data_IF_198992452946
#
_entry.id   IF_198992452946
#
_cell.length_a   1.000
_cell.length_b   1.000
_cell.length_c   1.000
_cell.angle_alpha   90.00
_cell.angle_beta   90.00
_cell.angle_gamma   90.00
#
_symmetry.space_group_name_H-M   'P 1'
#
loop_
_entity.id
_entity.type
_entity.pdbx_description
1 polymer ?
#
# COMPACT_ATOMS: atom_id res chain seq x y z
N UNK A 1 28.32 7.82 21.45
CA UNK A 1 27.92 9.32 21.19
C UNK A 1 26.60 9.23 20.50
N UNK A 2 25.27 8.98 20.36
CA UNK A 2 24.23 8.69 20.04
C UNK A 2 23.78 10.69 19.71
N UNK A 3 24.04 10.42 17.97
CA UNK A 3 24.26 11.99 17.26
C UNK A 3 22.90 13.00 18.28
N UNK A 4 22.95 14.02 19.24
CA UNK A 4 22.10 14.88 19.44
C UNK A 4 21.20 15.46 18.15
N UNK A 5 21.88 15.39 17.01
CA UNK A 5 21.21 15.68 15.29
C UNK A 5 20.23 14.55 15.13
N UNK A 6 20.19 13.26 15.46
CA UNK A 6 19.39 12.29 15.13
C UNK A 6 17.66 12.43 15.97
N UNK A 7 17.37 12.99 17.00
CA UNK A 7 16.53 13.54 17.74
C UNK A 7 15.64 14.82 17.42
N UNK A 8 16.55 15.77 16.29
CA UNK A 8 16.16 16.92 15.63
C UNK A 8 15.39 16.52 14.07
N UNK A 9 15.61 15.64 13.54
CA UNK A 9 14.80 15.46 12.85
C UNK A 9 13.38 14.85 12.84
N UNK A 10 12.26 15.78 13.41
CA UNK A 10 10.61 15.38 13.16
C UNK A 10 10.33 14.39 11.75
N UNK A 11 9.94 13.19 11.37
CA UNK A 11 9.48 12.89 10.18
C UNK A 11 7.78 13.98 10.23
N UNK A 12 7.53 13.81 8.94
CA UNK A 12 6.72 14.82 8.32
C UNK A 12 5.28 14.18 8.86
N UNK A 13 4.19 15.05 9.37
CA UNK A 13 3.15 14.49 9.76
C UNK A 13 2.63 13.58 8.50
N UNK A 14 2.16 12.24 8.86
CA UNK A 14 1.55 11.75 8.11
C UNK A 14 0.51 12.56 6.91
N UNK A 15 -0.82 12.99 7.72
CA UNK A 15 -1.70 14.11 7.14
C UNK A 15 -0.69 15.33 5.83
N UNK A 16 0.28 15.57 6.06
CA UNK A 16 1.04 16.58 5.65
C UNK A 16 1.20 15.89 4.18
N UNK A 17 2.21 14.37 4.10
CA UNK A 17 2.91 13.82 3.21
C UNK A 17 1.37 13.63 2.01
N UNK A 18 0.26 12.88 3.15
CA UNK A 18 -0.61 12.29 2.42
C UNK A 18 -1.98 13.12 1.85
N UNK A 19 -2.04 14.43 1.91
CA UNK A 19 -2.84 15.24 1.51
C UNK A 19 -4.19 14.34 2.20
N UNK A 20 -4.99 14.97 1.23
CA UNK A 20 -6.40 14.05 1.20
C UNK A 20 -6.57 12.98 1.29
N UNK A 21 -5.85 12.07 0.65
CA UNK A 21 -5.62 10.57 1.12
C UNK A 21 -5.60 10.26 2.17
N UNK A 22 -5.26 10.97 3.52
CA UNK A 22 -4.81 10.55 4.84
C UNK A 22 -6.02 9.55 5.33
N UNK A 23 -6.74 10.28 5.65
CA UNK A 23 -8.39 9.78 5.87
C UNK A 23 -8.61 8.19 5.02
N UNK A 24 -8.58 8.18 3.82
CA UNK A 24 -8.43 7.00 3.15
C UNK A 24 -7.55 6.20 3.67
N UNK A 25 -6.02 6.58 3.80
CA UNK A 25 -5.37 5.35 4.52
C UNK A 25 -5.63 5.27 5.68
N UNK A 26 -5.99 6.06 6.73
CA UNK A 26 -6.46 5.81 7.91
C UNK A 26 -7.55 4.40 8.23
N UNK A 27 -8.21 4.63 7.27
CA UNK A 27 -9.12 3.90 6.83
C UNK A 27 -8.90 2.29 6.58
N UNK A 28 -8.02 2.03 5.41
CA UNK A 28 -7.76 0.77 4.48
C UNK A 28 -6.23 0.57 5.41
N UNK A 29 -5.65 0.94 6.16
CA UNK A 29 -4.34 0.28 6.74
C UNK A 29 -4.77 0.23 8.49
N UNK A 30 -5.78 -0.67 8.91
CA UNK A 30 -6.48 -1.02 10.21
C UNK A 30 -6.19 -2.32 11.10
N UNK A 31 -4.74 -3.18 10.10
CA UNK A 31 -4.72 -4.43 10.79
C UNK A 31 -4.78 -4.30 12.68
N UNK A 32 -3.74 -3.02 12.61
CA UNK A 32 -3.69 -2.79 13.92
C UNK A 32 -4.33 -1.94 14.53
N UNK A 33 -5.42 -1.43 15.52
CA UNK A 33 -5.80 -0.18 15.83
C UNK A 33 -5.16 0.49 16.49
N UNK A 34 -4.08 0.31 17.32
CA UNK A 34 -2.57 1.26 17.85
C UNK A 34 -1.36 0.99 16.69
N UNK A 35 -1.61 0.65 15.79
CA UNK A 35 -0.50 0.18 14.50
C UNK A 35 -0.07 1.68 14.19
N UNK A 36 1.18 1.77 13.91
CA UNK A 36 1.66 3.46 12.89
C UNK A 36 1.78 2.75 11.38
N UNK A 37 0.70 2.45 11.09
CA UNK A 37 0.52 2.05 9.65
C UNK A 37 0.07 3.01 8.59
N UNK A 38 -0.33 3.69 9.10
CA UNK A 38 -0.90 5.40 8.47
C UNK A 38 0.95 5.65 8.48
N UNK A 39 1.45 5.93 9.38
CA UNK A 39 3.11 6.58 9.32
C UNK A 39 3.64 5.96 8.03
N UNK A 40 3.70 4.19 8.03
CA UNK A 40 4.48 3.86 7.53
C UNK A 40 4.11 3.91 5.74
N UNK A 41 2.19 4.86 5.63
CA UNK A 41 2.07 4.34 4.29
C UNK A 41 2.52 6.26 3.97
N UNK A 42 2.22 6.90 4.69
CA UNK A 42 2.76 8.09 4.67
C UNK A 42 4.63 8.32 4.04
N UNK A 43 5.21 7.62 5.04
CA UNK A 43 6.72 7.36 4.61
C UNK A 43 7.43 6.82 3.52
N UNK A 44 6.26 5.66 3.00
CA UNK A 44 6.05 4.86 1.52
C UNK A 44 5.60 5.60 0.61
N UNK A 45 4.52 7.05 0.91
CA UNK A 45 4.15 7.54 -0.64
C UNK A 45 5.43 8.86 -0.57
N UNK A 46 6.07 9.30 0.72
CA UNK A 46 7.04 10.30 0.47
C UNK A 46 8.12 9.34 -0.53
N UNK A 47 8.80 7.90 -0.30
CA UNK A 47 9.68 7.61 -1.55
C UNK A 47 8.52 7.50 -2.73
N UNK A 48 7.76 7.01 -2.85
CA UNK A 48 6.76 7.38 -4.27
C UNK A 48 7.14 8.83 -4.80
N UNK A 49 6.92 9.76 -3.71
CA UNK A 49 7.13 11.65 -3.94
C UNK A 49 8.21 11.86 -4.50
N UNK A 50 9.41 11.51 -3.84
CA UNK A 50 10.84 11.69 -4.55
C UNK A 50 11.33 11.44 -5.77
N UNK A 51 10.01 10.29 -6.17
CA UNK A 51 10.45 9.36 -7.35
C UNK A 51 9.30 9.71 -8.54
N UNK A 52 8.48 11.11 -8.42
CA UNK A 52 7.69 12.00 -8.83
C UNK A 52 6.70 11.31 -9.73
N UNK A 53 5.95 10.44 -8.60
CA UNK A 53 4.86 9.29 -9.04
C UNK A 53 3.86 9.85 -7.82
N UNK A 54 3.67 10.90 -7.53
CA UNK A 54 2.38 11.04 -6.38
C UNK A 54 1.80 12.84 -6.84
N UNK A 55 2.13 13.50 -8.10
CA UNK A 55 1.60 14.72 -9.00
C UNK A 55 0.39 14.28 -8.94
N UNK A 56 -0.68 14.79 -9.19
CA UNK A 56 -1.89 14.97 -9.39
C UNK A 56 -2.16 16.31 -10.10
N UNK A 57 -2.60 16.70 -11.24
CA UNK A 57 -3.23 17.64 -12.02
C UNK A 57 -4.59 17.71 -12.71
N UNK A 58 -4.68 16.18 -12.80
CA UNK A 58 -6.08 16.01 -13.19
C UNK A 58 -7.16 15.24 -12.16
N UNK A 59 -8.32 15.17 -12.31
CA UNK A 59 -8.98 14.12 -11.62
C UNK A 59 -8.72 12.43 -11.83
N UNK A 60 -8.23 12.49 -13.35
CA UNK A 60 -8.15 11.14 -13.76
C UNK A 60 -7.18 10.39 -12.65
N UNK A 61 -5.92 11.66 -12.96
CA UNK A 61 -4.46 11.65 -12.05
C UNK A 61 -4.70 11.42 -10.68
N UNK A 62 -5.78 12.12 -10.15
CA UNK A 62 -6.09 11.76 -8.08
C UNK A 62 -6.72 10.35 -8.11
N UNK A 63 -7.56 9.63 -9.26
CA UNK A 63 -7.94 8.46 -9.00
C UNK A 63 -6.63 7.44 -9.19
N UNK A 64 -5.49 7.61 -9.90
CA UNK A 64 -4.17 6.78 -10.01
C UNK A 64 -3.95 6.85 -8.77
N UNK A 65 -3.90 7.98 -7.93
CA UNK A 65 -3.24 7.89 -6.82
C UNK A 65 -3.59 7.27 -5.28
N UNK A 66 -5.15 7.46 -5.85
CA UNK A 66 -6.04 6.20 -4.74
C UNK A 66 -5.22 4.89 -4.97
N UNK A 67 -5.35 4.30 -6.35
CA UNK A 67 -5.17 3.15 -6.75
C UNK A 67 -3.65 3.12 -5.99
N UNK A 68 -2.96 3.95 -6.46
CA UNK A 68 -1.05 4.14 -6.05
C UNK A 68 -1.19 3.40 -4.68
N UNK A 69 -1.73 4.11 -3.49
CA UNK A 69 -2.31 3.88 -2.22
C UNK A 69 -2.49 2.49 -1.75
N UNK A 70 -3.70 1.59 -2.44
CA UNK A 70 -4.03 0.77 -2.58
C UNK A 70 -3.12 -0.54 -3.01
N UNK A 71 -2.35 0.06 -4.19
CA UNK A 71 -0.94 -0.64 -4.12
C UNK A 71 0.07 -0.97 -2.80
N UNK A 72 0.24 0.26 -2.18
CA UNK A 72 0.85 0.20 -1.01
C UNK A 72 0.26 -0.91 0.00
N UNK A 73 -1.25 -0.75 -0.03
CA UNK A 73 -2.02 -1.43 0.91
C UNK A 73 -1.74 -2.73 0.80
N UNK A 74 -2.14 -2.91 -0.54
CA UNK A 74 -1.93 -4.90 -0.86
C UNK A 74 -0.07 -5.41 -0.49
N UNK A 75 0.58 -4.50 -1.00
CA UNK A 75 2.05 -4.76 -0.25
C UNK A 75 1.98 -4.69 1.15
N UNK A 76 1.90 -4.21 1.61
CA UNK A 76 1.74 -4.41 3.17
C UNK A 76 0.95 -5.42 3.72
N UNK A 77 -0.50 -5.87 3.23
CA UNK A 77 -1.20 -6.62 3.28
C UNK A 77 -0.67 -8.37 3.06
N UNK A 78 0.34 -8.45 2.05
CA UNK A 78 0.83 -9.48 1.55
C UNK A 78 1.88 -10.18 2.30
N UNK A 79 2.52 -8.70 2.88
CA UNK A 79 3.88 -8.80 3.57
C UNK A 79 3.47 -9.43 5.32
N UNK A 80 2.00 -9.02 5.86
CA UNK A 80 1.99 -9.01 6.87
C UNK A 80 1.03 -10.60 7.05
N UNK A 81 0.67 -10.84 6.26
CA UNK A 81 -0.14 -12.53 5.97
C UNK A 81 1.07 -13.20 5.78
N UNK A 82 2.37 -13.27 5.16
CA UNK A 82 3.36 -13.92 4.92
C UNK A 82 4.40 -14.06 6.33
N UNK A 83 4.53 -13.00 6.86
CA UNK A 83 5.63 -12.97 7.54
C UNK A 83 4.96 -13.20 9.46
N UNK A 84 3.55 -13.22 9.38
CA UNK A 84 2.82 -12.95 10.81
C UNK A 84 1.96 -13.63 10.59
N UNK A 85 1.22 -13.99 9.60
CA UNK A 85 -0.39 -15.50 9.46
C UNK A 85 -1.17 -14.30 9.66
N UNK A 86 -1.51 -12.55 9.35
CA UNK A 86 -2.08 -11.63 9.33
C UNK A 86 -3.00 -11.68 8.20
N UNK A 87 -3.78 -12.59 8.26
CA UNK A 87 -4.33 -13.00 6.49
C UNK A 87 -4.04 -14.27 5.71
N UNK A 88 -4.34 -14.30 3.95
CA UNK A 88 -3.85 -15.15 3.68
C UNK A 88 -3.37 -14.57 2.08
N UNK A 89 -1.83 -15.65 2.58
CA UNK A 89 -0.81 -15.08 1.44
C UNK A 89 -1.68 -15.47 -0.44
N UNK A 90 -1.59 -14.48 -1.07
CA UNK A 90 -2.06 -14.33 -2.71
C UNK A 90 -3.21 -13.33 -2.34
N UNK A 91 -4.08 -13.35 -1.34
CA UNK A 91 -5.44 -12.97 -1.22
C UNK A 91 -5.62 -11.60 -0.57
N UNK A 92 -5.81 -10.16 -1.81
CA UNK A 92 -5.81 -9.39 -1.22
C UNK A 92 -7.74 -8.91 -0.75
N UNK A 93 -7.77 -8.89 0.03
CA UNK A 93 -9.56 -8.37 0.35
C UNK A 93 -9.45 -7.53 0.31
N UNK A 94 -10.49 -6.26 0.23
CA UNK A 94 -10.69 -5.06 0.41
C UNK A 94 -12.01 -5.04 0.15
N UNK A 95 -12.85 -4.19 0.84
CA UNK A 95 -14.13 -3.65 1.28
C UNK A 95 -14.46 -3.12 -0.27
N UNK A 96 -14.89 -2.60 -1.39
CA UNK A 96 -15.04 -1.72 -2.14
C UNK A 96 -15.79 -0.54 -1.28
N UNK A 97 -16.55 -0.21 -0.41
CA UNK A 97 -17.49 0.65 -0.07
C UNK A 97 -16.56 1.36 0.57
N UNK A 98 -15.18 0.71 1.15
CA UNK A 98 -14.32 1.92 1.83
C UNK A 98 -13.00 2.86 0.93
N UNK A 99 -13.27 2.11 -0.44
CA UNK A 99 -12.34 2.71 -1.30
C UNK A 99 -12.86 3.48 -2.94
N UNK A 100 -13.81 3.13 -3.16
CA UNK A 100 -15.07 3.73 -3.60
C UNK A 100 -16.44 4.63 -3.32
N UNK A 101 -15.94 5.47 -4.07
CA UNK A 101 -17.14 6.83 -3.52
C UNK A 101 -16.78 8.00 -3.52
N UNK A 102 -17.22 9.26 -2.61
CA UNK A 102 -16.97 10.52 -3.15
C UNK A 102 -15.54 11.00 -2.62
N UNK A 103 -15.00 11.89 -3.45
CA UNK A 103 -13.89 12.37 -3.34
C UNK A 103 -13.72 12.68 -1.21
N UNK A 104 -12.58 11.82 -0.50
CA UNK A 104 -11.09 11.70 -1.38
C UNK A 104 -11.38 10.06 -2.05
N UNK A 105 -12.55 9.46 -1.67
CA UNK A 105 -12.27 7.98 -2.68
C UNK A 105 -12.17 7.75 -4.23
N UNK A 106 -12.15 6.66 -4.64
CA UNK A 106 -12.46 6.72 -6.17
C UNK A 106 -13.41 6.60 -6.57
N UNK A 107 -13.88 7.95 -7.26
CA UNK A 107 -15.39 7.87 -7.89
C UNK A 107 -15.45 6.69 -8.67
N UNK A 108 -17.02 5.81 -8.62
CA UNK A 108 -17.03 4.97 -9.19
C UNK A 108 -17.26 5.10 -11.09
N UNK A 109 -17.60 6.00 -11.47
CA UNK A 109 -17.46 6.61 -13.02
C UNK A 109 -15.59 6.52 -13.13
N UNK A 110 -15.02 7.01 -12.51
CA UNK A 110 -13.58 7.38 -12.45
C UNK A 110 -13.08 5.91 -12.50
N UNK A 111 -13.73 5.45 -11.59
CA UNK A 111 -12.81 3.64 -11.80
C UNK A 111 -13.21 3.34 -13.21
N UNK A 112 -13.96 3.37 -13.71
CA UNK A 112 -14.99 2.69 -14.98
C UNK A 112 -14.56 3.64 -16.00
N UNK A 113 -13.82 4.99 -16.22
CA UNK A 113 -13.01 5.45 -16.88
C UNK A 113 -11.72 4.59 -17.35
N UNK A 114 -10.78 4.02 -15.75
CA UNK A 114 -9.58 4.05 -15.32
C UNK A 114 -9.22 2.66 -16.14
N UNK A 115 -10.48 1.91 -16.05
CA UNK A 115 -10.50 0.63 -16.48
C UNK A 115 -10.37 0.36 -17.60
N UNK A 116 -10.95 1.42 -18.43
CA UNK A 116 -11.82 1.44 -20.31
C UNK A 116 -9.90 1.83 -20.53
N UNK A 117 -9.62 2.88 -20.65
CA UNK A 117 -8.17 3.49 -20.55
C UNK A 117 -7.04 2.64 -20.44
N UNK A 118 -7.07 1.43 -19.12
CA UNK A 118 -5.95 0.66 -19.17
C UNK A 118 -6.43 -0.52 -20.25
N UNK A 119 -7.65 -0.81 -21.29
CA UNK A 119 -8.01 -1.99 -21.61
C UNK A 119 -8.43 -3.17 -21.04
N UNK A 120 -8.85 -3.33 -19.38
CA UNK A 120 -9.04 -4.09 -19.00
C UNK A 120 -10.58 -4.43 -19.15
N UNK A 121 -10.57 -5.60 -20.25
CA UNK A 121 -11.57 -6.54 -20.23
C UNK A 121 -12.38 -6.89 -18.52
N UNK A 122 -13.67 -6.00 -18.64
CA UNK A 122 -13.92 -6.00 -17.39
C UNK A 122 -15.52 -7.10 -17.85
N UNK A 123 -15.49 -8.00 -19.02
CA UNK A 123 -16.32 -9.01 -19.43
C UNK A 123 -16.76 -10.57 -18.46
N UNK A 124 -16.40 -10.35 -16.99
CA UNK A 124 -17.08 -11.58 -16.60
C UNK A 124 -18.52 -11.63 -16.27
N UNK A 125 -19.58 -11.10 -17.56
CA UNK A 125 -20.59 -11.38 -16.91
C UNK A 125 -20.89 -12.16 -18.53
N UNK A 126 -21.56 -13.31 -18.31
CA UNK A 126 -22.18 -14.14 -19.03
C UNK A 126 -23.90 -13.51 -19.31
N UNK A 127 -24.47 -12.81 -19.43
CA UNK A 127 -25.49 -11.99 -19.60
C UNK A 127 -25.86 -10.88 -20.88
N UNK A 128 -26.01 -11.11 -21.41
CA UNK A 128 -27.06 -9.39 -22.60
C UNK A 128 -28.19 -9.33 -21.96
N UNK A 129 -28.05 -8.36 -21.04
CA UNK A 129 -28.84 -7.47 -20.53
C UNK A 129 -28.62 -7.15 -18.71
N UNK A 130 -28.98 -6.21 -18.47
CA UNK A 130 -29.07 -5.82 -16.89
C UNK A 130 -27.24 -5.68 -16.40
N UNK A 131 -26.53 -4.80 -16.99
CA UNK A 131 -25.53 -4.34 -16.34
C UNK A 131 -25.70 -3.26 -15.31
N UNK A 132 -26.19 -4.86 -14.55
CA UNK A 132 -25.79 -3.38 -13.00
C UNK A 132 -24.73 -3.06 -12.73
N UNK A 133 -24.23 -2.12 -12.35
CA UNK A 133 -22.66 -1.69 -12.01
C UNK A 133 -22.27 -2.78 -10.52
N UNK A 134 -22.87 -4.04 -10.76
CA UNK A 134 -22.75 -4.97 -9.59
C UNK A 134 -21.41 -4.64 -8.97
N UNK A 135 -21.30 -4.78 -7.69
CA UNK A 135 -19.70 -4.43 -6.26
C UNK A 135 -19.12 -5.67 -7.09
N UNK A 136 -19.68 -6.66 -7.69
CA UNK A 136 -18.59 -7.95 -8.21
C UNK A 136 -17.68 -7.24 -9.40
N UNK A 137 -18.35 -6.45 -10.38
CA UNK A 137 -17.60 -5.75 -11.71
C UNK A 137 -16.71 -4.53 -10.86
N UNK A 138 -17.21 -3.56 -10.23
CA UNK A 138 -16.33 -2.99 -9.13
C UNK A 138 -14.93 -3.67 -8.43
N UNK A 139 -15.30 -4.50 -7.72
CA UNK A 139 -13.99 -5.12 -7.11
C UNK A 139 -13.43 -5.85 -7.75
N UNK A 140 -13.89 -6.54 -9.31
CA UNK A 140 -12.87 -7.32 -10.10
C UNK A 140 -12.47 -5.82 -10.73
N UNK A 141 -12.63 -5.04 -11.13
CA UNK A 141 -11.93 -3.94 -11.76
C UNK A 141 -10.91 -3.19 -10.83
N UNK A 142 -11.20 -2.85 -9.59
CA UNK A 142 -10.45 -2.75 -8.56
C UNK A 142 -9.13 -3.63 -8.42
N UNK A 143 -9.70 -4.60 -8.53
CA UNK A 143 -8.61 -5.45 -8.27
C UNK A 143 -7.43 -5.86 -9.02
N UNK A 144 -7.88 -5.59 -10.69
CA UNK A 144 -6.69 -5.33 -11.73
C UNK A 144 -6.26 -4.78 -11.48
N UNK A 145 -6.68 -3.18 -11.42
CA UNK A 145 -6.57 -1.53 -11.92
C UNK A 145 -4.82 -1.67 -10.51
N UNK A 146 -5.26 -1.85 -9.15
CA UNK A 146 -4.61 -1.84 -7.96
C UNK A 146 -3.51 -2.92 -7.88
N UNK A 147 -3.59 -4.33 -8.88
CA UNK A 147 -2.40 -5.24 -9.32
C UNK A 147 -1.84 -4.51 -10.30
N UNK A 148 -1.84 -3.60 -11.27
CA UNK A 148 -1.30 -3.22 -12.28
C UNK A 148 -0.66 -1.92 -11.78
N UNK A 149 -0.98 -1.56 -10.69
CA UNK A 149 -0.09 -0.27 -9.64
C UNK A 149 0.66 -1.15 -9.00
N UNK A 150 0.65 -2.32 -8.28
CA UNK A 150 1.73 -2.86 -7.56
C UNK A 150 2.58 -3.29 -8.29
N UNK A 151 2.44 -3.72 -9.91
CA UNK A 151 3.82 -4.37 -10.12
C UNK A 151 4.47 -2.45 -10.75
N UNK A 152 4.47 -1.79 -10.82
CA UNK A 152 4.61 -0.50 -11.09
C UNK A 152 5.49 -0.11 -9.34
N UNK A 153 4.45 -0.05 -8.62
CA UNK A 153 5.36 0.51 -6.99
C UNK A 153 6.05 -0.15 -6.58
N UNK A 154 5.38 -1.50 -6.10
CA UNK A 154 6.33 -2.54 -5.66
C UNK A 154 7.89 -2.59 -5.64
N UNK A 155 8.21 -2.43 -7.34
CA UNK A 155 9.78 -2.67 -7.65
C UNK A 155 10.59 -1.30 -7.32
N UNK A 156 9.89 -0.33 -7.42
CA UNK A 156 10.47 1.15 -7.19
C UNK A 156 10.48 1.09 -5.84
N UNK A 157 9.95 0.81 -4.84
CA UNK A 157 9.91 0.53 -3.41
C UNK A 157 11.05 0.19 -3.24
N UNK A 158 11.20 -1.18 -3.06
CA UNK A 158 12.34 -2.03 -3.45
C UNK A 158 13.65 -1.42 -4.20
N UNK A 159 13.81 -0.81 -4.80
CA UNK A 159 14.62 0.09 -5.69
C UNK A 159 15.07 1.19 -5.10
N UNK A 160 14.50 1.90 -4.01
CA UNK A 160 14.61 3.28 -3.65
C UNK A 160 15.44 2.63 -2.22
N UNK A 161 14.53 1.83 -1.40
CA UNK A 161 14.79 1.94 -0.18
C UNK A 161 15.95 0.35 0.04
N UNK A 162 15.76 -0.44 -0.36
CA UNK A 162 16.12 -1.80 -0.54
C UNK A 162 15.22 -2.98 0.30
N UNK A 163 15.48 -4.25 -0.48
CA UNK A 163 14.50 -5.20 0.33
C UNK A 163 14.34 -5.30 2.16
N UNK A 164 15.44 -4.93 2.33
CA UNK A 164 16.04 -5.43 4.08
C UNK A 164 15.61 -4.28 5.02
N UNK A 165 15.27 -2.61 4.47
CA UNK A 165 14.86 -1.55 5.19
C UNK A 165 13.13 -1.83 4.74
N UNK A 166 12.80 -2.11 3.72
CA UNK A 166 11.09 -2.13 3.18
C UNK A 166 10.73 -3.39 3.79
N UNK A 167 11.19 -4.04 4.77
CA UNK A 167 10.41 -5.80 4.90
C UNK A 167 10.87 -4.96 6.53
N UNK A 168 11.76 -4.35 7.52
CA UNK A 168 11.93 -3.85 8.49
C UNK A 168 10.49 -2.77 8.82
N UNK A 169 10.66 -2.01 7.89
CA UNK A 169 9.47 -0.89 7.67
C UNK A 169 8.25 -1.48 8.01
N UNK A 170 7.85 -2.11 7.67
CA UNK A 170 6.15 -3.13 7.71
C UNK A 170 6.24 -4.05 8.77
N UNK A 171 7.48 -4.70 9.20
CA UNK A 171 7.29 -5.21 10.26
C UNK A 171 6.79 -4.64 11.67
N UNK A 172 7.56 -3.02 11.32
CA UNK A 172 7.92 -2.02 12.36
C UNK A 172 5.93 -1.62 12.65
N UNK A 173 5.61 -0.99 11.79
CA UNK A 173 4.59 -0.72 11.27
C UNK A 173 3.49 -1.41 12.10
N UNK A 174 3.35 -2.51 12.71
CA UNK A 174 2.29 -3.10 13.50
C UNK A 174 2.51 -2.86 14.87
N UNK A 175 3.57 -1.94 15.52
CA UNK A 175 3.79 -1.44 16.76
C UNK A 175 3.26 -0.02 16.76
N UNK A 176 2.75 0.45 17.84
CA UNK A 176 3.00 1.49 18.54
C UNK A 176 3.68 2.56 18.50
N UNK A 177 4.01 4.27 17.53
CA UNK A 177 4.71 5.18 17.92
C UNK A 177 5.93 5.07 17.15
N UNK A 178 5.83 4.23 16.30
CA UNK A 178 6.62 3.75 15.05
C UNK A 178 7.09 5.15 14.39
N UNK A 179 8.53 5.30 14.22
CA UNK A 179 8.45 6.64 13.39
C UNK A 179 9.37 6.53 12.50
N UNK A 180 9.34 7.02 11.11
CA UNK A 180 10.23 6.36 9.86
C UNK A 180 10.76 7.81 9.17
N UNK A 181 11.96 7.43 8.27
CA UNK A 181 12.87 5.53 8.07
C UNK A 181 12.92 5.34 9.19
N UNK A 182 12.86 3.96 9.60
CA UNK A 182 13.59 3.31 10.64
C UNK A 182 15.05 3.87 10.24
N UNK A 183 15.74 3.50 11.69
CA UNK A 183 17.76 3.84 11.91
C UNK A 183 17.91 2.53 11.57
N UNK A 184 19.38 2.14 11.09
CA UNK A 184 19.92 1.60 10.52
C UNK A 184 20.01 0.05 11.75
N UNK A 185 20.00 0.64 12.97
CA UNK A 185 20.46 -0.37 13.96
C UNK A 185 18.96 -1.52 14.06
N UNK A 186 17.81 -0.46 13.95
CA UNK A 186 16.35 -1.16 14.18
C UNK A 186 15.93 -2.43 13.05
N UNK A 187 16.63 -2.08 11.76
CA UNK A 187 16.64 -2.61 10.67
C UNK A 187 16.89 -3.88 11.07
N UNK A 188 18.06 -3.71 11.45
CA UNK A 188 19.26 -5.13 11.58
C UNK A 188 18.54 -5.75 13.00
N UNK A 189 17.95 -5.45 13.52
CA UNK A 189 17.60 -6.09 15.12
C UNK A 189 15.82 -6.28 14.67
N UNK A 190 14.88 -6.04 13.68
CA UNK A 190 14.00 -6.73 13.53
C UNK A 190 13.89 -7.38 12.15
N UNK A 191 15.25 -7.73 11.98
CA UNK A 191 15.48 -8.67 10.69
C UNK A 191 16.23 -9.99 11.50
N UNK A 192 16.56 -9.97 12.49
CA UNK A 192 16.75 -11.14 13.73
C UNK A 192 15.41 -11.32 14.01
N UNK A 193 14.95 -12.73 13.27
CA UNK A 193 14.05 -13.56 13.51
C UNK A 193 13.70 -13.71 14.91
N UNK A 194 12.47 -13.37 15.52
CA UNK A 194 12.06 -14.01 16.64
C UNK A 194 11.32 -15.17 16.60
N UNK A 195 10.83 -15.47 17.54
CA UNK A 195 9.54 -16.93 17.67
C UNK A 195 8.43 -16.32 17.26
N UNK A 196 7.86 -17.54 16.12
CA UNK A 196 6.39 -16.66 15.30
C UNK A 196 6.37 -15.80 14.46
N UNK A 197 7.20 -15.49 14.07
CA UNK A 197 7.57 -14.59 12.67
C UNK A 197 8.06 -14.87 11.53
N UNK A 198 8.19 -15.14 10.35
CA UNK A 198 8.42 -15.74 8.99
C UNK A 198 8.90 -14.74 7.90
N UNK A 199 9.42 -13.39 8.98
CA UNK A 199 10.48 -12.63 7.97
C UNK A 199 11.32 -12.93 7.30
N UNK A 200 12.11 -13.51 7.11
CA UNK A 200 13.56 -14.22 6.41
C UNK A 200 12.88 -14.80 5.41
N UNK A 201 12.19 -15.57 5.48
CA UNK A 201 11.48 -16.21 4.25
C UNK A 201 10.38 -15.12 3.21
N UNK A 202 9.62 -13.93 3.82
CA UNK A 202 9.22 -13.13 3.44
C UNK A 202 10.10 -12.39 2.76
N UNK A 203 10.96 -11.55 3.49
CA UNK A 203 12.35 -11.11 3.21
C UNK A 203 12.90 -11.25 1.40
N UNK A 204 12.97 -12.91 1.84
CA UNK A 204 13.37 -13.75 0.45
C UNK A 204 11.96 -13.27 -0.84
N UNK A 205 10.92 -13.10 -0.35
CA UNK A 205 10.18 -13.11 -1.44
C UNK A 205 10.32 -11.88 -2.07
N UNK A 206 10.56 -10.39 -1.11
CA UNK A 206 10.64 -9.10 -1.87
C UNK A 206 12.14 -9.21 -2.04
N UNK A 207 13.19 -9.82 -1.82
CA UNK A 207 14.48 -9.93 -3.00
C UNK A 207 14.07 -10.60 -4.47
N UNK A 208 13.23 -11.40 -4.76
CA UNK A 208 12.43 -12.16 -5.48
C UNK A 208 11.56 -11.23 -6.41
N UNK A 209 11.81 -10.20 -5.37
CA UNK A 209 10.46 -8.98 -6.68
C UNK A 209 9.33 -8.86 -6.36
N UNK A 210 8.77 -9.61 -4.82
CA UNK A 210 7.71 -9.03 -3.84
C UNK A 210 6.67 -9.51 -5.21
N UNK A 211 6.32 -10.77 -5.59
CA UNK A 211 4.78 -10.98 -7.04
C UNK A 211 3.61 -11.17 -5.94
N UNK A 212 3.05 -10.35 -6.38
CA UNK A 212 1.83 -11.17 -5.61
C UNK A 212 1.50 -12.51 -5.52
N UNK A 213 1.18 -13.16 -4.83
CA UNK A 213 0.74 -14.67 -4.71
C UNK A 213 -0.49 -14.76 -5.77
#
# INVERSE_FOLDING_TARGET
MTDMWDELFEPPDPADVLGDLYELAVDVFDLRYDGSEPAWAAWAWGVLTAAGRTAAGTEYQRGELVLRLLALHRFHREFCARAFGLGVPGMWEIDPDRVVGDHPRLHPVLLGVIAERRHLDLADGTGAGEIDFDVSVAASALDQLVGSEYRQVVPLLVRSVGPAALAASVAASLNDGVRFPLPDADVRGLLVSGPGSDIESTLGWIRAGARPG
#
